data_IF_656461734879
#
_entry.id   IF_656461734879
#
_cell.length_a   1.000
_cell.length_b   1.000
_cell.length_c   1.000
_cell.angle_alpha   90.00
_cell.angle_beta   90.00
_cell.angle_gamma   90.00
#
_symmetry.space_group_name_H-M   'P 1'
#
loop_
_entity.id
_entity.type
_entity.pdbx_description
1 polymer ?
#
# COMPACT_ATOMS: atom_id res chain seq x y z
N UNK A 1 27.94 27.71 11.66
CA UNK A 1 26.41 27.84 12.00
C UNK A 1 26.10 28.59 11.21
N UNK A 2 25.09 28.06 11.03
CA UNK A 2 23.76 28.76 10.22
C UNK A 2 22.84 28.39 10.58
N UNK A 3 21.81 28.60 11.43
CA UNK A 3 20.55 28.18 11.91
C UNK A 3 19.70 28.24 11.21
N UNK A 4 18.95 27.88 10.34
CA UNK A 4 17.43 28.26 9.70
C UNK A 4 16.49 28.16 10.85
N UNK A 5 15.87 29.16 11.03
CA UNK A 5 14.65 29.39 11.95
C UNK A 5 13.41 28.96 11.20
N UNK A 6 12.49 28.29 11.55
CA UNK A 6 11.08 27.73 11.10
C UNK A 6 10.11 28.98 11.47
N UNK A 7 9.73 29.99 10.35
CA UNK A 7 9.15 30.96 10.73
C UNK A 7 7.77 30.18 11.32
N UNK A 8 6.88 30.15 11.89
CA UNK A 8 5.55 29.84 12.42
C UNK A 8 4.91 30.90 11.13
N UNK A 9 4.12 30.32 10.16
CA UNK A 9 3.86 31.06 8.75
C UNK A 9 2.32 30.83 9.34
N UNK A 10 1.36 31.16 9.82
CA UNK A 10 -0.48 32.01 9.72
C UNK A 10 -0.93 32.47 8.85
N UNK A 11 0.40 32.28 7.61
CA UNK A 11 -0.18 34.04 6.37
C UNK A 11 -0.09 33.47 5.42
N UNK A 12 -0.54 32.29 5.27
CA UNK A 12 -0.47 31.70 3.41
C UNK A 12 -2.61 32.02 3.11
N UNK A 13 -3.35 31.64 4.01
CA UNK A 13 -4.66 32.28 3.91
C UNK A 13 -4.85 33.42 3.24
N UNK A 14 -4.51 34.40 3.80
CA UNK A 14 -4.93 35.78 3.74
C UNK A 14 -4.24 36.37 2.41
N UNK A 15 -3.45 35.73 1.50
CA UNK A 15 -2.72 36.72 0.67
C UNK A 15 -4.00 36.18 -0.93
N UNK A 16 -4.75 35.58 -0.77
CA UNK A 16 -5.70 34.71 -1.67
C UNK A 16 -7.03 35.77 -2.10
N UNK A 17 -7.00 36.79 -0.90
CA UNK A 17 -8.08 37.73 -0.90
C UNK A 17 -7.93 38.83 -1.69
N UNK A 18 -6.97 38.82 -2.29
CA UNK A 18 -6.39 40.65 -2.93
C UNK A 18 -6.02 40.29 -4.69
N UNK A 19 -6.66 39.02 -5.06
CA UNK A 19 -6.98 38.89 -6.70
C UNK A 19 -8.54 38.80 -6.77
N UNK A 20 -8.96 39.47 -6.94
CA UNK A 20 -10.38 39.82 -7.92
C UNK A 20 -10.34 41.32 -8.55
N UNK A 21 -9.93 40.76 -9.73
CA UNK A 21 -10.08 42.12 -11.14
C UNK A 21 -9.49 41.86 -12.08
N UNK A 22 -10.27 41.22 -13.35
CA UNK A 22 -9.90 41.51 -14.51
C UNK A 22 -9.68 39.95 -15.26
N UNK A 23 -10.14 39.29 -15.19
CA UNK A 23 -10.26 38.04 -16.53
C UNK A 23 -11.45 38.31 -17.51
N UNK A 24 -11.39 38.55 -18.58
CA UNK A 24 -12.89 38.68 -19.58
C UNK A 24 -13.29 37.80 -19.51
N UNK A 25 -14.77 37.67 -19.91
CA UNK A 25 -15.79 37.21 -20.33
C UNK A 25 -15.31 36.49 -21.58
N UNK A 26 -14.38 34.77 -21.17
CA UNK A 26 -14.61 33.57 -22.34
C UNK A 26 -15.54 32.64 -22.15
N UNK A 27 -16.32 33.18 -23.03
CA UNK A 27 -17.67 31.85 -23.09
C UNK A 27 -17.30 30.76 -24.04
N UNK A 28 -16.82 29.77 -22.90
CA UNK A 28 -15.81 28.54 -23.41
C UNK A 28 -17.18 27.68 -23.40
N UNK A 29 -17.69 26.99 -23.86
CA UNK A 29 -18.45 26.05 -24.30
C UNK A 29 -17.37 25.10 -24.67
N UNK A 30 -16.82 24.05 -23.91
CA UNK A 30 -16.22 23.51 -24.23
C UNK A 30 -15.71 22.41 -22.73
N UNK A 31 -16.25 21.00 -22.45
CA UNK A 31 -15.91 20.11 -21.43
C UNK A 31 -14.59 20.32 -21.37
N UNK A 32 -14.02 20.90 -20.50
CA UNK A 32 -12.61 20.48 -19.98
C UNK A 32 -12.45 19.84 -18.86
N UNK A 33 -11.99 18.88 -19.03
CA UNK A 33 -12.00 17.69 -17.89
C UNK A 33 -11.38 18.00 -16.92
N UNK A 34 -12.17 18.33 -15.60
CA UNK A 34 -11.74 18.82 -14.43
C UNK A 34 -10.40 18.11 -13.60
N UNK A 35 -9.19 17.38 -14.38
CA UNK A 35 -7.55 17.31 -14.63
C UNK A 35 -7.47 18.28 -15.21
N UNK A 36 -7.56 18.84 -15.82
CA UNK A 36 -6.94 20.44 -16.66
C UNK A 36 -6.99 21.60 -15.62
N UNK A 37 -7.52 21.37 -14.54
CA UNK A 37 -7.61 22.57 -13.60
C UNK A 37 -6.49 22.17 -12.46
N UNK A 38 -6.59 21.25 -11.86
CA UNK A 38 -4.98 20.66 -10.90
C UNK A 38 -3.58 20.61 -11.94
N UNK A 39 -4.38 20.68 -12.97
CA UNK A 39 -2.58 20.56 -14.02
C UNK A 39 -2.38 22.10 -14.67
N UNK A 40 -2.97 22.60 -14.39
CA UNK A 40 -2.82 24.24 -14.59
C UNK A 40 -2.33 24.71 -13.09
N UNK A 41 -2.47 24.33 -12.10
CA UNK A 41 -2.22 24.91 -10.62
C UNK A 41 -0.73 23.90 -10.07
N UNK A 42 -0.37 22.95 -11.12
CA UNK A 42 0.46 22.25 -11.11
C UNK A 42 1.98 22.74 -12.07
N UNK A 43 1.15 23.43 -13.35
CA UNK A 43 1.83 23.81 -14.33
C UNK A 43 2.49 25.59 -14.53
N UNK A 44 1.68 25.93 -13.39
CA UNK A 44 2.32 27.28 -12.78
C UNK A 44 3.47 27.21 -12.40
N UNK A 45 3.96 26.95 -11.50
CA UNK A 45 5.29 26.03 -11.19
C UNK A 45 5.77 26.81 -9.83
N UNK A 46 4.61 27.28 -8.92
CA UNK A 46 4.47 27.81 -7.85
C UNK A 46 4.25 26.47 -6.61
N UNK A 47 3.30 25.73 -7.02
CA UNK A 47 3.02 24.30 -5.96
C UNK A 47 3.07 23.27 -6.81
N UNK A 48 3.57 22.05 -6.17
CA UNK A 48 4.00 20.65 -6.61
C UNK A 48 2.34 19.83 -6.01
N UNK A 49 2.46 19.03 -6.97
CA UNK A 49 1.34 17.75 -6.97
C UNK A 49 1.42 17.21 -5.88
N UNK A 50 1.79 17.39 -4.73
CA UNK A 50 1.72 16.69 -3.43
C UNK A 50 1.27 17.74 -2.80
N UNK A 51 2.25 19.22 -2.73
CA UNK A 51 1.18 20.18 -1.93
C UNK A 51 -0.31 20.79 -2.33
N UNK A 52 -0.48 20.35 -3.51
CA UNK A 52 -1.91 20.32 -4.01
C UNK A 52 -2.80 19.58 -2.97
N UNK A 53 -2.18 18.08 -2.97
CA UNK A 53 -3.16 17.24 -2.48
C UNK A 53 -3.35 17.53 -0.99
N UNK A 54 -2.27 18.00 -0.19
CA UNK A 54 -2.00 18.45 1.32
C UNK A 54 -2.85 19.56 1.30
N UNK A 55 -2.97 20.36 0.55
CA UNK A 55 -3.90 21.70 -0.08
C UNK A 55 -5.45 21.36 0.52
N UNK A 56 -5.76 20.21 -0.56
CA UNK A 56 -6.92 19.87 -0.29
C UNK A 56 -7.49 18.53 0.61
N UNK A 57 -6.63 18.41 1.73
CA UNK A 57 -6.46 17.12 2.55
C UNK A 57 -7.91 17.96 3.64
N UNK A 58 -8.07 18.72 3.58
CA UNK A 58 -9.78 18.57 4.67
C UNK A 58 -10.65 18.64 3.36
N UNK A 59 -12.20 17.86 4.17
CA UNK A 59 -13.12 17.75 3.45
C UNK A 59 -13.89 18.93 2.78
N UNK A 60 -13.69 19.86 3.40
CA UNK A 60 -14.25 21.37 3.46
C UNK A 60 -13.53 22.36 1.87
N UNK A 61 -12.45 22.31 2.31
CA UNK A 61 -11.16 22.58 0.96
C UNK A 61 -11.63 22.09 -0.40
N UNK A 62 -11.96 20.74 -0.20
CA UNK A 62 -11.82 20.22 -1.62
C UNK A 62 -13.27 20.30 -2.23
N UNK A 63 -14.19 20.79 -1.58
CA UNK A 63 -15.79 21.10 -1.70
C UNK A 63 -15.50 22.95 -2.28
N UNK A 64 -14.46 23.23 -1.84
CA UNK A 64 -14.23 25.14 -1.40
C UNK A 64 -13.33 25.19 -2.97
N UNK A 65 -12.31 24.34 -3.50
CA UNK A 65 -11.71 24.43 -4.65
C UNK A 65 -12.35 24.30 -5.74
N UNK A 66 -13.48 22.91 -5.40
CA UNK A 66 -14.51 22.86 -6.82
C UNK A 66 -15.77 23.83 -7.31
N UNK A 67 -15.88 24.40 -5.94
CA UNK A 67 -16.96 25.32 -5.76
C UNK A 67 -16.27 27.04 -6.95
N UNK A 68 -15.32 27.43 -6.50
CA UNK A 68 -14.00 28.40 -6.61
C UNK A 68 -13.54 28.33 -8.03
N UNK A 69 -13.57 26.96 -8.36
CA UNK A 69 -13.11 26.50 -10.11
C UNK A 69 -14.44 26.74 -10.91
N UNK A 70 -16.03 26.58 -10.29
CA UNK A 70 -16.94 27.08 -11.25
C UNK A 70 -18.10 26.02 -11.77
N UNK A 71 -17.19 24.75 -11.28
CA UNK A 71 -18.06 23.72 -11.90
C UNK A 71 -19.19 23.04 -11.35
N UNK A 72 -20.37 23.28 -12.39
CA UNK A 72 -21.83 22.83 -12.13
C UNK A 72 -21.55 21.37 -11.85
N UNK A 73 -21.76 20.72 -11.12
CA UNK A 73 -22.04 19.68 -10.82
C UNK A 73 -23.51 19.03 -11.43
N UNK A 74 -23.73 18.25 -12.71
CA UNK A 74 -25.22 17.35 -12.87
C UNK A 74 -24.93 16.45 -11.85
N UNK A 75 -25.51 16.35 -10.44
CA UNK A 75 -26.46 15.38 -10.09
C UNK A 75 -25.59 13.71 -9.82
N UNK A 76 -24.79 13.66 -9.64
CA UNK A 76 -23.91 12.39 -9.26
C UNK A 76 -22.47 12.28 -8.06
N UNK A 77 -23.45 11.88 -6.72
CA UNK A 77 -22.58 11.94 -5.96
C UNK A 77 -21.78 11.19 -5.60
N UNK A 78 -20.87 11.21 -6.39
CA UNK A 78 -19.80 10.84 -6.06
C UNK A 78 -18.88 11.75 -5.26
N UNK A 79 -17.96 10.98 -4.00
CA UNK A 79 -17.88 11.65 -2.81
C UNK A 79 -16.35 12.60 -3.56
N UNK A 80 -16.53 13.81 -3.38
CA UNK A 80 -15.43 14.79 -4.25
C UNK A 80 -13.56 13.64 -3.66
N UNK A 81 -13.66 13.15 -2.68
CA UNK A 81 -12.18 12.82 -2.83
C UNK A 81 -11.85 11.21 -3.55
N UNK A 82 -12.88 10.61 -3.61
CA UNK A 82 -13.06 9.90 -4.60
C UNK A 82 -11.90 9.76 -5.98
N UNK A 83 -12.94 10.91 -6.69
CA UNK A 83 -12.07 11.94 -7.77
C UNK A 83 -10.53 12.42 -7.15
N UNK A 84 -10.60 12.90 -6.40
CA UNK A 84 -9.03 13.65 -5.90
C UNK A 84 -8.08 12.11 -5.66
N UNK A 85 -8.94 11.17 -5.43
CA UNK A 85 -7.57 9.66 -5.73
C UNK A 85 -7.32 9.33 -6.62
N UNK A 86 -8.62 9.37 -7.36
CA UNK A 86 -7.84 8.79 -9.15
C UNK A 86 -7.17 10.07 -9.58
N UNK A 87 -7.58 11.17 -9.65
CA UNK A 87 -6.45 12.08 -10.23
C UNK A 87 -5.39 11.89 -9.86
N UNK A 88 -5.34 11.63 -8.74
CA UNK A 88 -3.94 11.48 -7.43
C UNK A 88 -3.20 10.61 -8.01
N UNK A 89 -3.48 9.39 -8.25
CA UNK A 89 -3.44 7.83 -8.89
C UNK A 89 -2.99 8.06 -10.42
N UNK A 90 -3.70 9.04 -11.14
CA UNK A 90 -3.50 8.80 -12.81
C UNK A 90 -1.95 9.59 -12.65
N UNK A 91 -2.00 10.90 -11.59
CA UNK A 91 -0.56 11.16 -12.23
C UNK A 91 0.64 11.03 -10.95
N UNK A 92 0.75 10.50 -10.35
CA UNK A 92 1.78 9.85 -9.49
C UNK A 92 2.89 8.55 -10.29
N UNK A 93 3.87 9.20 -10.30
CA UNK A 93 5.23 7.85 -10.46
C UNK A 93 5.29 6.99 -9.45
N UNK A 94 5.08 7.02 -8.19
CA UNK A 94 5.43 6.19 -7.36
C UNK A 94 3.71 5.42 -7.24
N UNK A 95 4.33 3.76 -7.33
CA UNK A 95 3.40 2.94 -6.62
C UNK A 95 3.06 3.04 -4.96
N UNK A 96 1.88 2.79 -4.59
CA UNK A 96 1.26 2.46 -3.12
C UNK A 96 1.20 1.28 -3.31
N UNK A 97 2.04 0.83 -1.87
CA UNK A 97 2.31 -0.62 -2.15
C UNK A 97 1.95 -0.56 -0.39
N UNK A 98 1.22 -2.15 -0.02
CA UNK A 98 0.68 -1.78 1.53
C UNK A 98 2.36 -2.78 2.32
N UNK A 99 2.01 -2.53 3.53
CA UNK A 99 2.96 -3.62 4.56
C UNK A 99 2.63 -4.34 5.30
N UNK A 100 1.81 -5.68 5.20
CA UNK A 100 0.71 -6.36 5.91
C UNK A 100 1.28 -7.83 5.86
N UNK A 101 1.46 -8.42 6.49
CA UNK A 101 1.25 -9.94 6.91
C UNK A 101 0.07 -10.95 7.17
N UNK A 102 -1.09 -9.69 7.13
CA UNK A 102 -2.67 -10.49 7.61
C UNK A 102 -3.55 -10.34 6.22
N UNK A 103 -4.40 -11.41 5.71
CA UNK A 103 -5.01 -11.04 4.83
C UNK A 103 -5.73 -10.57 4.74
N UNK A 104 -6.73 -10.41 5.64
CA UNK A 104 -7.59 -9.32 5.58
C UNK A 104 -7.54 -7.82 5.73
N UNK A 105 -6.66 -7.84 6.05
CA UNK A 105 -5.56 -6.02 5.66
C UNK A 105 -5.43 -6.30 4.54
N UNK A 106 -4.75 -6.98 3.98
CA UNK A 106 -4.42 -6.96 2.67
C UNK A 106 -5.43 -6.67 1.37
N UNK A 107 -6.62 -7.75 1.99
CA UNK A 107 -7.69 -7.41 1.11
C UNK A 107 -8.51 -6.18 1.24
N UNK A 108 -8.67 -5.39 2.30
CA UNK A 108 -9.35 -4.20 2.58
C UNK A 108 -8.54 -3.18 1.96
N UNK A 109 -6.84 -3.15 2.07
CA UNK A 109 -5.83 -2.43 1.16
C UNK A 109 -6.23 -2.00 -0.21
N UNK A 110 -6.12 -3.29 -0.90
CA UNK A 110 -6.37 -3.44 -2.37
C UNK A 110 -7.39 -2.76 -2.71
N UNK A 111 -8.73 -2.75 -2.21
CA UNK A 111 -9.62 -2.79 -2.20
C UNK A 111 -10.13 -1.38 -2.30
N UNK A 112 -9.17 -0.83 -1.27
CA UNK A 112 -8.26 1.22 -0.85
C UNK A 112 -7.85 1.56 -2.31
N UNK A 113 -7.22 0.95 -3.16
CA UNK A 113 -6.57 0.80 -4.42
C UNK A 113 -5.07 1.18 -4.19
N UNK A 114 -4.65 0.42 -3.29
CA UNK A 114 -2.98 -0.32 -2.91
C UNK A 114 -2.71 -1.50 -4.27
N UNK A 115 -1.54 -0.84 -4.76
CA UNK A 115 -1.12 -2.12 -6.08
C UNK A 115 -0.65 -2.79 -5.70
N UNK A 116 -0.42 -3.16 -4.48
CA UNK A 116 0.52 -4.56 -4.38
C UNK A 116 0.87 -4.21 -2.35
N UNK A 117 1.76 -5.76 -2.14
CA UNK A 117 2.25 -5.73 -1.10
C UNK A 117 3.73 -5.44 -1.23
N UNK A 118 4.33 -4.32 -0.30
CA UNK A 118 5.60 -3.96 -0.45
C UNK A 118 6.86 -4.67 0.10
N UNK A 119 6.37 -5.19 1.55
CA UNK A 119 6.59 -6.02 2.65
C UNK A 119 6.24 -6.99 3.17
N UNK A 120 6.36 -8.32 3.50
CA UNK A 120 5.85 -9.25 3.88
C UNK A 120 6.93 -9.93 4.60
N UNK A 121 7.11 -9.24 6.13
CA UNK A 121 8.30 -10.22 6.92
C UNK A 121 8.07 -11.45 6.99
N UNK A 122 8.82 -11.94 7.07
CA UNK A 122 8.80 -13.86 7.25
C UNK A 122 8.89 -14.19 9.26
N UNK A 123 9.23 -13.10 9.60
CA UNK A 123 8.59 -13.21 11.30
C UNK A 123 7.36 -12.96 11.44
N UNK A 124 6.98 -11.74 10.51
CA UNK A 124 4.93 -11.51 11.17
C UNK A 124 4.54 -12.77 10.41
N UNK A 125 4.69 -13.18 9.57
CA UNK A 125 4.02 -14.12 8.59
C UNK A 125 4.25 -15.49 10.16
N UNK A 126 5.04 -15.95 10.94
CA UNK A 126 5.09 -16.71 11.55
C UNK A 126 4.34 -16.79 12.80
N UNK A 127 4.17 -15.61 13.30
CA UNK A 127 3.27 -15.37 14.09
C UNK A 127 2.11 -15.52 14.50
N UNK A 128 1.46 -15.99 13.23
CA UNK A 128 -0.16 -16.33 12.70
C UNK A 128 -0.64 -17.57 13.56
N UNK A 129 -1.61 -17.20 14.48
CA UNK A 129 -2.50 -18.64 14.93
C UNK A 129 -1.43 -19.69 15.54
N UNK A 130 -2.26 -20.82 14.57
CA UNK A 130 -1.51 -22.12 15.02
C UNK A 130 -0.01 -22.14 14.24
N UNK A 131 0.31 -21.25 13.51
CA UNK A 131 1.43 -20.91 12.97
C UNK A 131 2.61 -21.12 14.17
N UNK A 132 2.25 -20.12 14.31
CA UNK A 132 3.24 -19.94 15.80
C UNK A 132 3.53 -20.88 16.74
N UNK A 133 2.47 -21.43 16.87
CA UNK A 133 2.92 -22.49 18.39
C UNK A 133 2.99 -23.92 17.62
N UNK A 134 3.17 -24.32 16.16
CA UNK A 134 3.63 -25.33 15.08
C UNK A 134 5.28 -24.81 15.36
N UNK A 135 5.20 -23.90 15.18
CA UNK A 135 6.85 -22.75 15.17
C UNK A 135 8.13 -22.94 15.99
N UNK A 136 6.95 -22.45 17.03
CA UNK A 136 7.81 -22.45 19.08
C UNK A 136 7.82 -24.09 19.27
N UNK A 137 6.95 -24.79 18.96
CA UNK A 137 7.60 -26.56 18.97
C UNK A 137 8.50 -27.16 18.08
N UNK A 138 8.36 -26.59 17.33
CA UNK A 138 9.67 -27.14 16.30
C UNK A 138 11.13 -26.90 16.72
N UNK A 139 11.24 -25.46 16.72
CA UNK A 139 12.00 -24.68 17.49
C UNK A 139 13.13 -25.71 18.64
N UNK A 140 11.62 -25.81 19.85
CA UNK A 140 12.24 -26.54 20.74
C UNK A 140 12.39 -27.92 20.44
N UNK A 141 12.15 -28.33 19.74
CA UNK A 141 12.14 -30.21 19.39
C UNK A 141 13.65 -30.00 18.90
N UNK A 142 14.17 -30.78 20.37
CA UNK A 142 16.06 -31.30 20.19
C UNK A 142 16.26 -32.43 19.30
N UNK A 143 16.10 -32.84 18.15
CA UNK A 143 16.20 -33.47 16.80
C UNK A 143 15.03 -34.58 17.63
N UNK A 144 15.07 -35.35 16.11
CA UNK A 144 14.20 -36.83 16.22
C UNK A 144 13.19 -36.65 15.19
N UNK A 145 12.68 -37.79 15.24
CA UNK A 145 11.21 -38.25 14.70
C UNK A 145 10.30 -36.65 14.77
N UNK A 146 9.92 -36.27 15.95
CA UNK A 146 9.21 -35.37 16.06
C UNK A 146 9.78 -33.53 15.27
N UNK A 147 10.57 -33.60 15.37
CA UNK A 147 11.35 -32.51 14.47
C UNK A 147 10.62 -32.63 13.08
N UNK A 148 11.10 -33.63 12.59
CA UNK A 148 10.92 -33.86 10.90
C UNK A 148 9.03 -33.66 10.97
N UNK A 149 8.25 -34.34 12.05
CA UNK A 149 6.90 -34.06 11.96
C UNK A 149 6.62 -32.67 11.94
N UNK A 150 6.97 -32.23 13.16
CA UNK A 150 6.34 -30.59 13.22
C UNK A 150 6.74 -29.61 12.18
N UNK A 151 8.28 -30.10 11.58
CA UNK A 151 8.60 -29.80 9.93
C UNK A 151 7.68 -29.67 9.11
N UNK A 152 7.15 -30.95 8.67
CA UNK A 152 6.26 -31.10 8.04
C UNK A 152 4.58 -30.18 8.40
N UNK A 153 4.19 -30.64 9.43
CA UNK A 153 3.21 -29.48 9.97
C UNK A 153 3.34 -28.08 9.84
N UNK A 154 4.67 -27.90 10.10
CA UNK A 154 4.46 -26.05 9.55
C UNK A 154 4.73 -25.85 8.42
N UNK A 155 5.35 -26.60 7.41
CA UNK A 155 4.92 -26.35 6.15
C UNK A 155 3.28 -26.38 5.45
N UNK A 156 3.15 -27.37 5.97
CA UNK A 156 1.33 -27.42 5.20
C UNK A 156 0.62 -26.06 6.36
N UNK A 157 0.76 -25.63 7.39
CA UNK A 157 0.20 -24.68 7.63
C UNK A 157 0.52 -22.93 7.36
N UNK A 158 2.09 -22.94 6.55
CA UNK A 158 2.17 -21.90 6.35
C UNK A 158 1.87 -21.94 5.16
N UNK A 159 1.85 -23.02 4.05
CA UNK A 159 1.65 -22.79 2.99
C UNK A 159 -0.05 -22.41 2.79
N UNK A 160 -0.71 -23.05 3.54
CA UNK A 160 -1.75 -22.59 3.84
C UNK A 160 -2.32 -21.16 4.09
N UNK A 161 -1.69 -20.70 5.11
CA UNK A 161 -1.38 -18.75 5.18
C UNK A 161 -1.01 -18.13 3.74
N UNK A 162 0.17 -18.83 3.49
CA UNK A 162 0.46 -17.88 1.92
C UNK A 162 -0.27 -18.38 0.59
N UNK A 163 -1.49 -19.41 0.55
CA UNK A 163 -2.75 -19.28 -0.17
C UNK A 163 -3.56 -18.29 0.02
N UNK A 164 -3.55 -18.27 1.32
CA UNK A 164 -4.75 -16.91 1.88
C UNK A 164 -3.90 -15.60 1.68
N UNK A 165 -2.67 -15.44 1.95
CA UNK A 165 -2.04 -14.02 1.20
C UNK A 165 -2.36 -13.80 -0.11
N UNK A 166 -1.65 -14.55 -1.02
CA UNK A 166 -2.06 -14.82 -2.52
C UNK A 166 -3.29 -14.44 -3.08
N UNK A 167 -4.69 -15.29 -2.75
CA UNK A 167 -6.13 -14.84 -3.08
C UNK A 167 -6.21 -13.70 -2.26
N UNK A 168 -5.77 -13.02 -1.75
CA UNK A 168 -5.86 -11.72 -0.83
C UNK A 168 -5.37 -10.46 -1.54
N UNK A 169 -4.31 -11.00 -2.45
CA UNK A 169 -3.19 -10.16 -3.04
C UNK A 169 -4.32 -9.94 -4.58
N UNK A 170 -4.61 -10.76 -5.35
CA UNK A 170 -5.63 -10.85 -6.26
C UNK A 170 -5.04 -10.68 -7.69
N UNK A 171 -3.35 -11.17 -7.47
CA UNK A 171 -2.95 -10.82 -8.55
C UNK A 171 -1.95 -10.04 -8.49
N UNK A 172 -1.95 -9.04 -7.31
CA UNK A 172 -1.21 -7.88 -7.44
C UNK A 172 0.59 -8.53 -6.69
N UNK A 173 1.22 -7.98 -7.30
CA UNK A 173 3.22 -8.12 -6.99
C UNK A 173 2.64 -8.40 -5.00
N UNK A 174 3.45 -9.48 -4.65
CA UNK A 174 4.00 -9.47 -3.37
C UNK A 174 5.36 -9.77 -2.72
N UNK A 175 6.04 -8.67 -2.27
CA UNK A 175 7.42 -8.77 -1.84
C UNK A 175 7.49 -9.25 -0.34
N UNK A 176 8.00 -10.63 -0.34
CA UNK A 176 8.18 -11.75 0.77
C UNK A 176 9.64 -11.37 1.29
N UNK A 177 10.25 -11.16 2.30
CA UNK A 177 11.33 -11.03 3.30
C UNK A 177 11.50 -12.48 3.72
N UNK A 178 12.47 -12.97 3.35
CA UNK A 178 13.13 -14.69 4.54
C UNK A 178 12.94 -14.11 6.08
N UNK A 179 12.64 -15.09 7.10
CA UNK A 179 12.55 -15.25 7.86
C UNK A 179 13.84 -15.03 8.54
N UNK A 180 14.00 -13.89 9.47
CA UNK A 180 15.21 -14.04 10.65
C UNK A 180 14.65 -13.94 12.03
N UNK A 181 15.11 -15.02 12.42
CA UNK A 181 14.69 -15.24 14.25
C UNK A 181 15.81 -15.17 15.17
N UNK A 182 15.98 -14.25 15.89
CA UNK A 182 17.30 -13.99 16.56
C UNK A 182 17.30 -15.04 17.71
N UNK A 183 16.08 -16.15 17.56
CA UNK A 183 16.15 -17.39 18.94
C UNK A 183 16.53 -18.34 18.73
N UNK A 184 17.06 -18.42 16.99
CA UNK A 184 17.61 -19.39 16.05
C UNK A 184 19.20 -19.24 16.64
N UNK A 185 19.71 -20.37 17.30
CA UNK A 185 21.16 -20.39 17.80
C UNK A 185 22.00 -20.40 16.80
N UNK A 186 21.76 -21.18 15.56
CA UNK A 186 22.56 -21.31 14.91
C UNK A 186 22.22 -21.13 13.61
N UNK A 187 23.43 -20.02 12.57
CA UNK A 187 22.77 -20.29 11.15
C UNK A 187 22.28 -21.14 10.31
N UNK A 188 22.11 -22.55 11.01
CA UNK A 188 22.16 -23.86 10.45
C UNK A 188 20.30 -24.15 10.29
N UNK A 189 20.32 -23.96 11.64
CA UNK A 189 18.41 -23.55 12.17
C UNK A 189 17.95 -22.25 11.24
N UNK A 190 18.79 -21.13 11.04
CA UNK A 190 17.95 -20.62 10.60
C UNK A 190 17.70 -20.99 8.88
N UNK A 191 18.87 -20.98 7.98
CA UNK A 191 18.97 -22.13 6.86
C UNK A 191 17.30 -22.87 6.64
N UNK A 192 17.53 -23.62 7.72
CA UNK A 192 15.91 -25.02 7.86
C UNK A 192 15.06 -24.22 7.66
N UNK A 193 14.77 -23.03 8.23
CA UNK A 193 13.36 -22.17 8.83
C UNK A 193 13.41 -21.73 7.22
N UNK A 194 13.95 -20.88 6.65
CA UNK A 194 14.01 -20.10 5.28
C UNK A 194 13.46 -21.51 4.00
N UNK A 195 14.94 -22.22 4.43
CA UNK A 195 14.05 -23.91 3.33
C UNK A 195 12.66 -23.78 3.61
N UNK A 196 12.04 -24.08 4.85
CA UNK A 196 10.85 -24.90 4.64
C UNK A 196 9.86 -23.39 4.93
N UNK A 197 10.34 -22.25 4.78
CA UNK A 197 9.68 -20.75 4.49
C UNK A 197 9.48 -20.86 2.65
N UNK A 198 10.55 -21.35 1.94
CA UNK A 198 10.58 -20.84 0.30
C UNK A 198 10.08 -22.14 -0.18
N UNK A 199 9.84 -23.42 -0.02
CA UNK A 199 9.10 -24.48 0.41
C UNK A 199 7.68 -24.23 0.36
N UNK A 200 6.90 -23.46 1.39
CA UNK A 200 5.75 -22.66 1.39
C UNK A 200 5.46 -22.01 1.08
N UNK A 201 6.14 -21.35 0.47
CA UNK A 201 5.65 -19.94 -0.86
C UNK A 201 5.66 -21.03 -1.95
N UNK A 202 6.36 -21.68 -2.77
CA UNK A 202 6.60 -22.03 -3.87
C UNK A 202 5.27 -22.91 -4.06
N UNK A 203 4.78 -24.11 -2.82
CA UNK A 203 3.53 -25.02 -2.85
C UNK A 203 2.29 -24.01 -2.79
N UNK A 204 2.45 -23.09 -2.37
CA UNK A 204 1.25 -22.19 -2.12
C UNK A 204 0.52 -21.28 -3.19
N UNK A 205 2.08 -20.75 -4.18
CA UNK A 205 1.94 -20.42 -5.39
C UNK A 205 1.40 -21.32 -6.87
N UNK A 206 1.69 -22.58 -6.04
CA UNK A 206 1.65 -24.18 -7.32
C UNK A 206 -0.12 -24.34 -7.19
N UNK A 207 -0.11 -24.32 -5.87
CA UNK A 207 -1.62 -24.42 -5.86
C UNK A 207 -2.63 -22.87 -6.30
N UNK A 208 -2.14 -21.64 -5.70
CA UNK A 208 -2.80 -20.88 -6.32
C UNK A 208 -2.86 -20.70 -7.92
N UNK A 209 -1.83 -20.99 -8.39
CA UNK A 209 -1.99 -21.49 -10.16
C UNK A 209 -3.15 -22.10 -10.86
N UNK A 210 -2.62 -23.40 -10.08
CA UNK A 210 -4.20 -24.27 -10.48
C UNK A 210 -5.54 -23.74 -10.01
N UNK A 211 -5.99 -22.78 -9.53
CA UNK A 211 -6.90 -22.25 -8.89
C UNK A 211 -7.28 -20.91 -10.11
N UNK A 212 -6.22 -20.95 -10.37
CA UNK A 212 -6.74 -20.07 -11.44
C UNK A 212 -5.78 -18.39 -11.29
N UNK A 213 -5.44 -18.29 -10.33
CA UNK A 213 -4.94 -16.95 -9.61
C UNK A 213 -3.46 -17.06 -9.51
N UNK A 214 -3.21 -16.19 -10.31
CA UNK A 214 -1.89 -15.24 -11.13
C UNK A 214 -0.77 -15.09 -9.56
N UNK A 215 0.16 -15.36 -9.50
CA UNK A 215 0.34 -15.15 -8.30
C UNK A 215 1.86 -14.47 -8.90
N UNK A 216 2.44 -12.83 -8.18
CA UNK A 216 3.67 -12.12 -8.27
C UNK A 216 4.23 -12.10 -7.31
N UNK A 217 5.85 -13.06 -7.30
CA UNK A 217 6.27 -13.32 -6.34
C UNK A 217 7.58 -12.79 -6.42
N UNK A 218 7.89 -11.68 -5.20
CA UNK A 218 9.25 -11.26 -5.27
C UNK A 218 9.95 -11.69 -3.68
N UNK A 219 11.10 -12.45 -3.69
CA UNK A 219 11.90 -12.50 -2.75
C UNK A 219 12.91 -11.49 -2.00
N UNK A 220 12.84 -10.96 -1.20
CA UNK A 220 13.92 -9.67 -0.45
C UNK A 220 15.05 -10.32 0.39
N UNK A 221 16.01 -10.21 0.69
CA UNK A 221 17.14 -11.31 0.60
C UNK A 221 17.72 -10.68 2.37
#
# INVERSE_FOLDING_TARGET
MTERQWGTGSGLGERLVEMDSEVDDLNVGDLVPDGELLKQLAMSGSVTHEEVLLLLSAPDHIEEALRISGIRHNGTDHPSLNRLLNWSDGNRRLKVLTRSAQPDTIRRDINQGVQGVGLIRGEEAVQSGLLREVYVSWLHARSGEKSTWLRRRLIMLWTSYWVSVFHAAQGAQCAVGLLRDDSLSSSMEEREAQDAQLESLFRAMEQCSTEGVECQLELLL
#
